data_IF_585785817713
#
_entry.id   IF_585785817713
#
_cell.length_a   1.000
_cell.length_b   1.000
_cell.length_c   1.000
_cell.angle_alpha   90.00
_cell.angle_beta   90.00
_cell.angle_gamma   90.00
#
_symmetry.space_group_name_H-M   'P 1'
#
loop_
_entity.id
_entity.type
_entity.pdbx_description
1 polymer ?
#
# COMPACT_ATOMS: atom_id res chain seq x y z
N UNK A 1 -10.53 41.00 11.49
CA UNK A 1 -11.21 40.67 10.59
C UNK A 1 -10.04 40.15 9.56
N UNK A 2 -9.89 38.48 10.50
CA UNK A 2 -8.70 37.84 9.85
C UNK A 2 -9.38 37.08 8.59
N UNK A 3 -8.40 37.63 7.40
CA UNK A 3 -8.75 36.97 5.91
C UNK A 3 -8.61 35.37 6.85
N UNK A 4 -9.33 34.72 5.82
CA UNK A 4 -9.01 33.39 5.63
C UNK A 4 -7.94 33.57 4.05
N UNK A 5 -6.97 32.80 4.77
CA UNK A 5 -5.89 32.51 3.89
C UNK A 5 -6.73 31.33 2.78
N UNK A 6 -6.74 31.18 1.60
CA UNK A 6 -7.23 30.19 0.85
C UNK A 6 -5.91 29.19 1.09
N UNK A 7 -6.40 28.03 1.03
CA UNK A 7 -5.68 26.84 1.32
C UNK A 7 -5.40 26.58 0.26
N UNK A 8 -3.87 26.45 -0.17
CA UNK A 8 -3.05 26.40 -1.30
C UNK A 8 -3.65 25.16 -1.69
N UNK A 9 -4.21 25.11 -3.13
CA UNK A 9 -4.55 23.97 -3.70
C UNK A 9 -3.78 23.88 -4.22
N UNK A 10 -3.42 22.13 -3.73
CA UNK A 10 -2.55 21.15 -3.92
C UNK A 10 -2.82 20.94 -5.04
N UNK A 11 -1.58 21.37 -5.79
CA UNK A 11 -1.25 20.41 -7.21
C UNK A 11 -1.34 19.19 -7.11
N UNK A 12 -2.20 18.77 -8.15
CA UNK A 12 -2.84 16.87 -8.22
C UNK A 12 -2.15 16.83 -9.52
N UNK A 13 -1.13 15.92 -8.94
CA UNK A 13 -0.14 15.01 -10.17
C UNK A 13 -0.88 13.71 -10.79
N UNK A 14 -0.79 14.02 -12.10
CA UNK A 14 -1.15 12.35 -12.64
C UNK A 14 -0.07 11.71 -12.20
N UNK A 15 -0.43 10.45 -11.41
CA UNK A 15 0.76 8.92 -11.21
C UNK A 15 1.47 8.30 -13.09
N UNK A 16 0.76 8.74 -13.90
CA UNK A 16 0.80 7.88 -15.24
C UNK A 16 1.51 8.86 -16.11
N UNK A 17 1.38 10.47 -16.18
CA UNK A 17 1.68 10.75 -16.96
C UNK A 17 2.74 12.04 -16.59
N UNK A 18 2.42 12.41 -15.52
CA UNK A 18 2.57 13.77 -14.93
C UNK A 18 1.94 15.03 -14.70
N UNK A 19 0.70 14.99 -15.38
CA UNK A 19 -0.13 15.81 -15.97
C UNK A 19 -0.16 16.39 -14.54
N UNK A 20 -0.53 18.01 -14.00
CA UNK A 20 -0.66 18.43 -13.32
C UNK A 20 -1.51 19.46 -13.81
N UNK A 21 -2.89 19.19 -12.43
CA UNK A 21 -3.83 20.18 -12.17
C UNK A 21 -4.02 20.54 -11.01
N UNK A 22 -4.86 22.15 -10.80
CA UNK A 22 -5.54 22.49 -9.82
C UNK A 22 -6.83 21.76 -9.86
N UNK A 23 -7.47 21.38 -10.25
CA UNK A 23 -9.08 21.18 -10.38
C UNK A 23 -9.35 19.88 -10.38
N UNK A 24 -9.84 19.22 -8.91
CA UNK A 24 -9.63 18.02 -8.39
C UNK A 24 -10.67 17.16 -8.95
N UNK A 25 -12.05 17.34 -9.76
CA UNK A 25 -12.80 16.78 -10.77
C UNK A 25 -12.59 16.39 -12.27
N UNK A 26 -10.92 17.08 -11.92
CA UNK A 26 -10.49 16.06 -13.81
C UNK A 26 -10.14 15.31 -13.53
N UNK A 27 -9.50 14.64 -12.16
CA UNK A 27 -8.46 13.58 -12.23
C UNK A 27 -9.43 12.38 -11.65
N UNK A 28 -9.32 10.96 -11.41
CA UNK A 28 -9.96 10.32 -10.58
C UNK A 28 -8.65 9.99 -9.90
N UNK A 29 -9.24 9.52 -8.26
CA UNK A 29 -8.56 9.19 -7.50
C UNK A 29 -8.17 7.46 -6.83
N UNK A 30 -7.63 7.15 -7.30
CA UNK A 30 -7.45 5.31 -7.61
C UNK A 30 -7.09 4.70 -6.50
N UNK A 31 -7.64 4.22 -5.25
CA UNK A 31 -7.29 3.61 -3.95
C UNK A 31 -6.07 2.91 -4.10
N UNK A 32 -4.88 3.16 -3.19
CA UNK A 32 -2.98 2.37 -3.29
C UNK A 32 -2.27 2.75 -4.70
N UNK A 33 -3.25 4.06 -5.40
CA UNK A 33 -1.98 4.48 -6.60
C UNK A 33 -1.67 5.86 -6.48
N UNK A 34 -3.00 6.34 -6.52
CA UNK A 34 -3.17 7.42 -6.23
C UNK A 34 -3.85 8.52 -7.56
N UNK A 35 -3.64 9.79 -7.76
CA UNK A 35 -4.49 10.76 -8.80
C UNK A 35 -4.27 10.01 -10.07
N UNK A 36 -4.81 10.15 -11.24
CA UNK A 36 -5.08 9.47 -12.65
C UNK A 36 -5.30 10.46 -13.55
N UNK A 37 -5.36 11.11 -14.51
CA UNK A 37 -5.91 12.20 -15.36
C UNK A 37 -6.86 11.03 -16.06
N UNK A 38 -8.31 11.81 -16.92
CA UNK A 38 -9.00 10.96 -17.48
C UNK A 38 -8.39 10.20 -18.40
N UNK A 39 -7.67 10.28 -19.42
CA UNK A 39 -7.14 9.78 -20.36
C UNK A 39 -5.98 8.56 -19.98
N UNK A 40 -5.48 9.01 -18.79
CA UNK A 40 -4.97 7.41 -18.05
C UNK A 40 -6.07 6.46 -17.64
N UNK A 41 -6.66 7.15 -16.84
CA UNK A 41 -8.12 6.74 -15.98
C UNK A 41 -8.50 5.56 -17.04
N UNK A 42 -8.71 5.55 -18.20
CA UNK A 42 -9.70 5.04 -19.34
C UNK A 42 -8.52 3.71 -20.18
N UNK A 43 -7.44 4.04 -19.69
CA UNK A 43 -6.53 3.10 -20.51
C UNK A 43 -6.48 1.58 -19.67
N UNK A 44 -6.57 0.11 -20.51
CA UNK A 44 -6.99 -0.74 -19.77
C UNK A 44 -5.65 -1.40 -19.24
N UNK A 45 -6.11 -1.75 -18.00
CA UNK A 45 -5.05 -2.79 -17.33
C UNK A 45 -5.25 -3.97 -17.15
N UNK A 46 -4.35 -5.25 -16.77
CA UNK A 46 -4.72 -6.58 -16.60
C UNK A 46 -4.80 -6.15 -14.73
N UNK A 47 -5.47 -6.98 -14.68
CA UNK A 47 -5.50 -7.73 -12.99
C UNK A 47 -4.43 -8.40 -13.01
N UNK A 48 -3.99 -8.83 -11.60
CA UNK A 48 -2.39 -9.54 -11.58
C UNK A 48 -2.83 -10.34 -10.97
N UNK A 49 -4.20 -10.88 -10.84
CA UNK A 49 -4.82 -12.07 -10.08
C UNK A 49 -5.48 -12.85 -10.97
N UNK A 50 -6.08 -12.50 -11.31
CA UNK A 50 -7.16 -13.12 -12.35
C UNK A 50 -7.03 -12.99 -14.11
N UNK A 51 -6.37 -11.76 -14.30
CA UNK A 51 -5.59 -11.46 -15.95
C UNK A 51 -6.64 -11.00 -16.15
N UNK A 52 -7.93 -10.63 -15.53
CA UNK A 52 -8.90 -9.58 -16.66
C UNK A 52 -9.00 -8.55 -16.69
N UNK A 53 -8.86 -8.01 -18.09
CA UNK A 53 -8.30 -6.46 -18.61
C UNK A 53 -9.69 -5.47 -18.05
N UNK A 54 -9.10 -4.56 -17.28
CA UNK A 54 -9.96 -3.19 -16.46
C UNK A 54 -9.78 -1.92 -16.89
N UNK A 55 -10.67 -0.84 -16.63
CA UNK A 55 -10.00 0.30 -16.49
C UNK A 55 -9.31 0.81 -15.78
N UNK A 56 -7.80 1.47 -16.25
CA UNK A 56 -7.23 1.69 -14.83
C UNK A 56 -7.76 2.49 -13.85
N UNK A 57 -8.91 3.28 -13.73
CA UNK A 57 -10.14 4.09 -12.73
C UNK A 57 -10.56 3.28 -12.03
N UNK A 58 -10.61 2.13 -12.66
CA UNK A 58 -11.65 0.76 -11.76
C UNK A 58 -10.83 -0.13 -11.29
N UNK A 59 -9.44 0.36 -10.91
CA UNK A 59 -8.45 -0.46 -10.11
C UNK A 59 -8.71 -0.57 -8.68
N UNK A 60 -8.15 -0.78 -7.91
CA UNK A 60 -7.76 -1.07 -6.71
C UNK A 60 -5.95 -1.56 -6.58
N UNK A 61 -5.03 -0.34 -6.22
CA UNK A 61 -3.55 -1.44 -6.07
C UNK A 61 -4.06 -1.63 -4.52
N UNK A 62 -3.26 -3.39 -4.03
CA UNK A 62 -3.05 -3.64 -2.80
C UNK A 62 -2.00 -4.51 -3.23
N UNK A 63 -1.69 -4.10 -2.15
CA UNK A 63 0.24 -5.07 -1.93
C UNK A 63 0.68 -5.11 -3.33
N UNK A 64 1.33 -4.03 -3.73
CA UNK A 64 1.74 -3.74 -4.92
C UNK A 64 1.32 -4.17 -6.37
N UNK A 65 0.16 -4.89 -6.22
CA UNK A 65 -0.28 -5.49 -6.81
C UNK A 65 -1.66 -4.99 -7.54
N UNK A 66 -2.10 -4.77 -9.03
CA UNK A 66 -3.35 -4.08 -9.38
C UNK A 66 -4.31 -5.27 -9.29
N UNK A 67 -5.41 -4.72 -8.64
CA UNK A 67 -6.39 -5.76 -8.70
C UNK A 67 -7.71 -4.96 -9.11
N UNK A 68 -8.58 -6.33 -9.80
CA UNK A 68 -9.87 -6.04 -10.14
C UNK A 68 -10.85 -5.50 -8.87
N UNK A 69 -11.85 -4.94 -8.98
CA UNK A 69 -12.64 -5.12 -7.67
C UNK A 69 -12.99 -6.28 -7.15
N UNK A 70 -13.37 -7.15 -8.13
CA UNK A 70 -13.99 -8.75 -7.33
C UNK A 70 -12.64 -9.30 -6.67
N UNK A 71 -11.25 -9.34 -7.27
CA UNK A 71 -10.19 -9.94 -6.79
C UNK A 71 -10.11 -9.03 -5.06
N UNK A 72 -9.70 -7.72 -5.17
CA UNK A 72 -9.78 -6.81 -4.31
C UNK A 72 -10.54 -7.41 -3.08
N UNK A 73 -12.12 -7.30 -3.17
CA UNK A 73 -13.16 -7.76 -1.91
C UNK A 73 -12.97 -9.45 -1.38
N UNK A 74 -12.00 -9.86 -2.26
CA UNK A 74 -11.62 -11.27 -1.89
C UNK A 74 -10.38 -11.05 -1.10
N UNK A 75 -9.53 -10.69 -1.95
CA UNK A 75 -8.02 -10.64 -1.11
C UNK A 75 -8.71 -9.70 0.33
N UNK A 76 -9.24 -8.50 0.71
CA UNK A 76 -9.89 -7.78 1.94
C UNK A 76 -10.33 -8.48 3.02
N UNK A 77 -10.94 -9.86 2.50
CA UNK A 77 -11.73 -11.04 3.18
C UNK A 77 -10.90 -12.08 3.64
N UNK A 78 -10.37 -12.35 2.65
CA UNK A 78 -9.91 -13.60 3.16
C UNK A 78 -8.51 -13.83 3.36
N UNK A 79 -7.80 -12.94 2.18
CA UNK A 79 -5.76 -12.18 2.57
C UNK A 79 -5.83 -12.59 3.91
N UNK A 80 -4.36 -13.28 4.11
CA UNK A 80 -3.86 -13.09 5.93
C UNK A 80 -3.53 -11.81 5.98
N UNK A 81 -4.26 -11.49 7.11
CA UNK A 81 -4.25 -10.10 8.12
C UNK A 81 -2.57 -9.77 8.96
N UNK A 82 -2.37 -11.04 9.21
CA UNK A 82 -0.96 -11.06 9.98
C UNK A 82 0.01 -12.08 9.32
N UNK A 83 1.38 -11.74 9.19
CA UNK A 83 2.49 -12.33 8.70
C UNK A 83 3.47 -13.12 9.98
N UNK A 84 3.92 -14.02 10.10
CA UNK A 84 5.37 -13.85 10.58
C UNK A 84 6.41 -14.36 9.81
N UNK A 85 7.94 -14.28 9.83
CA UNK A 85 9.12 -14.40 9.46
C UNK A 85 10.13 -14.29 10.32
N UNK A 86 10.77 -15.39 9.97
CA UNK A 86 12.24 -15.60 10.43
C UNK A 86 13.55 -15.20 10.01
N UNK A 87 13.98 -14.64 10.41
CA UNK A 87 15.50 -13.59 10.06
C UNK A 87 16.83 -14.15 10.81
N UNK A 88 17.82 -14.35 10.25
CA UNK A 88 18.98 -14.69 11.04
C UNK A 88 19.78 -13.61 11.09
N UNK A 89 20.06 -13.00 12.71
CA UNK A 89 20.77 -12.05 12.82
C UNK A 89 21.25 -11.51 14.39
N UNK A 90 22.56 -11.33 14.47
CA UNK A 90 23.60 -11.20 15.98
C UNK A 90 23.00 -10.19 16.71
N UNK A 91 21.97 -9.25 16.71
CA UNK A 91 22.06 -8.57 17.27
C UNK A 91 20.16 -7.78 17.07
N UNK A 92 19.66 -7.40 18.13
CA UNK A 92 18.82 -6.53 17.53
C UNK A 92 18.46 -5.83 16.87
N UNK A 93 19.25 -4.75 16.66
CA UNK A 93 19.39 -3.78 15.71
C UNK A 93 19.41 -4.42 14.56
N UNK A 94 20.33 -4.94 13.77
CA UNK A 94 20.57 -5.96 13.41
C UNK A 94 19.19 -6.66 12.46
N UNK A 95 18.39 -7.20 13.80
CA UNK A 95 17.12 -7.86 13.06
C UNK A 95 16.14 -6.82 12.80
N UNK A 96 15.85 -5.68 13.71
CA UNK A 96 15.78 -4.66 13.28
C UNK A 96 15.52 -4.09 11.78
N UNK A 97 16.90 -3.55 11.62
CA UNK A 97 16.90 -3.41 10.29
C UNK A 97 16.77 -3.84 8.89
N UNK A 98 17.08 -5.61 9.48
CA UNK A 98 16.83 -6.30 8.39
C UNK A 98 15.31 -6.73 8.31
N UNK A 99 14.48 -7.15 9.48
CA UNK A 99 12.71 -6.91 8.73
C UNK A 99 12.20 -6.00 8.34
N UNK A 100 12.78 -4.72 9.06
CA UNK A 100 12.48 -3.67 7.93
C UNK A 100 12.79 -3.75 6.31
N UNK A 101 13.96 -4.01 6.18
CA UNK A 101 14.88 -4.06 4.61
C UNK A 101 13.63 -5.24 3.66
N UNK A 102 13.33 -6.26 4.47
CA UNK A 102 12.43 -7.22 3.60
C UNK A 102 11.45 -7.17 4.34
N UNK A 103 10.94 -6.37 4.85
CA UNK A 103 9.10 -6.18 4.98
C UNK A 103 8.05 -6.84 3.66
N UNK A 104 7.28 -7.77 4.08
CA UNK A 104 6.43 -7.99 2.92
C UNK A 104 5.90 -6.52 2.15
N UNK A 105 5.47 -6.55 0.94
CA UNK A 105 4.73 -5.53 0.40
C UNK A 105 3.63 -5.49 1.10
N UNK A 106 2.84 -4.13 1.18
CA UNK A 106 1.42 -4.08 2.25
C UNK A 106 1.70 -4.60 3.70
N UNK A 107 2.44 -4.83 4.21
CA UNK A 107 2.51 -5.35 5.58
C UNK A 107 3.70 -4.05 6.10
N UNK A 108 3.14 -3.74 7.27
CA UNK A 108 3.92 -3.23 8.49
C UNK A 108 4.61 -3.83 9.52
N UNK A 109 5.66 -4.08 10.15
CA UNK A 109 6.13 -4.64 11.54
C UNK A 109 5.92 -4.19 12.59
N UNK A 110 5.13 -4.87 13.29
CA UNK A 110 4.23 -4.50 14.63
C UNK A 110 5.06 -5.33 15.67
N UNK A 111 5.76 -6.51 15.42
CA UNK A 111 6.55 -6.82 16.22
C UNK A 111 7.82 -7.30 16.11
N UNK A 112 8.97 -7.25 16.85
CA UNK A 112 9.68 -8.41 16.96
C UNK A 112 10.35 -9.22 18.08
N UNK A 113 10.78 -10.44 17.82
CA UNK A 113 10.88 -11.19 19.53
C UNK A 113 12.04 -11.91 18.64
N UNK A 114 13.37 -12.49 19.80
CA UNK A 114 13.61 -13.16 19.51
C UNK A 114 13.29 -14.49 20.01
N UNK A 115 13.72 -15.88 18.81
CA UNK A 115 13.06 -17.20 19.10
C UNK A 115 13.67 -18.07 20.40
N UNK A 116 12.97 -18.34 21.15
CA UNK A 116 13.60 -19.31 22.64
C UNK A 116 14.32 -20.09 22.39
N UNK A 117 14.04 -20.70 21.32
CA UNK A 117 15.30 -21.93 20.96
C UNK A 117 16.31 -21.13 20.39
N UNK A 118 16.45 -20.42 20.14
CA UNK A 118 17.87 -19.76 19.60
C UNK A 118 18.63 -18.12 19.71
N UNK A 119 20.05 -18.23 20.25
CA UNK A 119 20.36 -16.74 20.31
C UNK A 119 20.10 -16.08 18.89
N UNK A 120 19.94 -16.00 17.72
CA UNK A 120 20.65 -15.57 16.36
C UNK A 120 19.14 -15.52 15.85
N UNK A 121 18.04 -16.01 15.83
CA UNK A 121 16.72 -16.23 15.18
C UNK A 121 16.10 -15.61 15.83
N UNK A 122 15.52 -14.69 14.76
CA UNK A 122 14.04 -13.02 15.47
C UNK A 122 13.52 -13.78 14.39
N UNK A 123 11.73 -13.78 15.57
CA UNK A 123 10.63 -13.76 14.74
C UNK A 123 9.79 -12.26 14.46
N UNK A 124 9.72 -11.85 13.31
CA UNK A 124 9.34 -10.45 12.69
C UNK A 124 7.81 -10.86 12.41
N UNK A 125 7.03 -10.03 12.94
CA UNK A 125 5.63 -10.18 12.98
C UNK A 125 5.04 -9.10 11.95
N UNK A 126 4.18 -9.11 11.44
CA UNK A 126 3.64 -8.67 10.09
C UNK A 126 2.36 -7.92 10.35
N UNK A 127 1.57 -7.13 10.21
CA UNK A 127 0.49 -6.50 10.30
C UNK A 127 -0.07 -6.24 9.02
N UNK A 128 -1.01 -6.41 8.27
CA UNK A 128 -1.43 -5.91 6.70
C UNK A 128 -1.81 -4.19 7.12
N UNK A 129 -1.23 -3.44 6.30
CA UNK A 129 -1.22 -1.96 6.44
C UNK A 129 -2.62 -1.10 6.72
N UNK A 130 -3.66 -1.90 5.93
CA UNK A 130 -4.94 -1.33 5.91
C UNK A 130 -5.73 -1.63 7.04
N UNK A 131 -5.25 -2.74 7.86
CA UNK A 131 -5.89 -2.87 9.37
C UNK A 131 -4.89 -2.54 10.28
N UNK A 132 -3.61 -2.06 10.02
CA UNK A 132 -2.79 -1.26 11.29
C UNK A 132 -3.04 0.41 10.87
N UNK A 133 -3.40 0.95 9.51
CA UNK A 133 -3.79 2.34 9.54
C UNK A 133 -5.42 3.08 10.57
N UNK A 134 -6.37 1.62 10.44
CA UNK A 134 -7.98 1.68 10.85
C UNK A 134 -7.60 1.66 11.95
N UNK A 135 -6.46 1.37 13.15
CA UNK A 135 -6.73 1.11 14.17
C UNK A 135 -5.90 2.31 14.75
N UNK A 136 -4.82 3.10 14.35
CA UNK A 136 -4.62 4.35 14.28
C UNK A 136 -5.35 5.69 14.43
N UNK A 137 -6.46 5.42 13.68
CA UNK A 137 -7.29 6.55 13.70
C UNK A 137 -8.44 6.81 14.63
#
# INVERSE_FOLDING_TARGET
MLGHQPKRVEKIVCKVCGAETDRPEAFFLVTGFGYVCRTCGLQPVSCDVCGARIRRMTVTVFRGKIHCLACYRSEREKGEKRLTKEYLAESIEEAVRTSLAEAPEGYVLVGLKLKYSSKKTWIAEYEREDIFISRCS
#
